data_IF_618205859538
#
_entry.id   IF_618205859538
#
_cell.length_a   1.000
_cell.length_b   1.000
_cell.length_c   1.000
_cell.angle_alpha   90.00
_cell.angle_beta   90.00
_cell.angle_gamma   90.00
#
_symmetry.space_group_name_H-M   'P 1'
#
loop_
_entity.id
_entity.type
_entity.pdbx_description
1 polymer ?
#
# COMPACT_ATOMS: atom_id res chain seq x y z
N UNK A 1 -6.30 -14.56 64.47
CA UNK A 1 -5.87 -13.76 63.48
C UNK A 1 -6.21 -13.70 61.84
N UNK A 2 -7.02 -12.72 62.01
CA UNK A 2 -7.11 -11.51 61.48
C UNK A 2 -7.77 -11.39 60.31
N UNK A 3 -8.95 -11.15 60.09
CA UNK A 3 -9.50 -10.32 58.93
C UNK A 3 -8.56 -8.93 58.50
N UNK A 4 -8.43 -8.99 57.30
CA UNK A 4 -8.52 -7.29 56.43
C UNK A 4 -8.19 -7.92 54.91
N UNK A 5 -8.35 -7.26 54.33
CA UNK A 5 -9.32 -5.92 53.56
C UNK A 5 -9.37 -6.25 51.78
N UNK A 6 -10.89 -5.46 51.64
CA UNK A 6 -11.11 -5.02 50.45
C UNK A 6 -10.36 -4.03 49.89
N UNK A 7 -9.61 -3.63 48.92
CA UNK A 7 -9.61 -1.99 48.46
C UNK A 7 -10.01 -2.15 46.78
N UNK A 8 -10.89 -2.23 46.29
CA UNK A 8 -10.83 -1.23 45.02
C UNK A 8 -10.83 0.29 45.04
N UNK A 9 -10.09 0.33 44.18
CA UNK A 9 -9.24 1.44 43.70
C UNK A 9 -9.84 2.43 42.12
N UNK A 10 -11.28 2.85 42.46
CA UNK A 10 -11.63 3.51 41.14
C UNK A 10 -10.56 4.61 41.20
N UNK A 11 -10.36 4.87 39.50
CA UNK A 11 -9.06 5.65 39.23
C UNK A 11 -10.84 6.46 37.83
N UNK A 12 -10.76 7.66 38.18
CA UNK A 12 -11.93 8.86 37.32
C UNK A 12 -10.76 8.83 36.18
N UNK A 13 -10.96 8.96 34.84
CA UNK A 13 -10.75 9.32 33.47
C UNK A 13 -11.29 10.64 32.92
N UNK A 14 -10.17 11.94 33.60
CA UNK A 14 -10.99 12.97 33.11
C UNK A 14 -11.74 13.39 31.58
N UNK A 15 -12.68 13.77 31.43
CA UNK A 15 -13.03 14.82 30.14
C UNK A 15 -12.57 15.70 29.96
N UNK A 16 -12.14 15.69 28.92
CA UNK A 16 -12.29 17.81 27.74
C UNK A 16 -10.63 17.29 26.76
N UNK A 17 -10.86 17.88 25.76
CA UNK A 17 -12.13 18.84 25.09
C UNK A 17 -11.87 18.49 23.53
N UNK A 18 -12.93 18.87 22.64
CA UNK A 18 -12.90 18.80 21.60
C UNK A 18 -12.02 20.43 20.65
N UNK A 19 -10.98 20.52 20.43
CA UNK A 19 -10.28 21.89 20.00
C UNK A 19 -10.30 21.59 18.50
N UNK A 20 -11.30 22.52 17.77
CA UNK A 20 -11.25 22.93 16.13
C UNK A 20 -10.35 23.08 15.49
N UNK A 21 -9.59 23.35 14.51
CA UNK A 21 -8.30 23.02 13.86
C UNK A 21 -8.64 24.99 13.47
N UNK A 22 -7.43 25.75 13.81
CA UNK A 22 -7.22 27.27 13.30
C UNK A 22 -6.66 27.28 11.89
N UNK A 23 -6.97 27.97 11.38
CA UNK A 23 -6.52 28.71 10.30
C UNK A 23 -6.00 28.11 9.07
N UNK A 24 -6.52 28.05 8.32
CA UNK A 24 -6.33 27.83 6.70
C UNK A 24 -6.12 29.08 6.06
N UNK A 25 -5.18 29.50 5.76
CA UNK A 25 -4.50 30.68 4.50
C UNK A 25 -5.30 30.47 2.99
N UNK A 26 -6.39 31.00 2.92
CA UNK A 26 -7.08 31.74 1.27
C UNK A 26 -5.47 31.36 0.48
N UNK A 27 -5.84 30.37 -0.72
CA UNK A 27 -4.95 30.65 -1.78
C UNK A 27 -4.57 31.43 -2.62
N UNK A 28 -3.75 32.35 -2.83
CA UNK A 28 -3.58 33.55 -3.63
C UNK A 28 -4.24 33.57 -5.13
N UNK A 29 -5.20 34.34 -5.07
CA UNK A 29 -5.61 34.97 -6.35
C UNK A 29 -4.95 35.18 -7.45
N UNK A 30 -4.91 34.09 -8.59
CA UNK A 30 -3.87 34.12 -9.41
C UNK A 30 -4.28 35.60 -10.69
N UNK A 31 -4.29 36.63 -10.56
CA UNK A 31 -4.55 37.75 -11.66
C UNK A 31 -4.39 36.96 -13.05
N UNK A 32 -5.41 37.05 -13.94
CA UNK A 32 -5.15 36.40 -15.27
C UNK A 32 -4.97 37.53 -15.98
N UNK A 33 -3.83 38.45 -16.41
CA UNK A 33 -3.78 39.55 -17.28
C UNK A 33 -2.66 38.57 -18.55
N UNK A 34 -3.48 39.44 -19.83
CA UNK A 34 -2.69 39.38 -20.81
C UNK A 34 -1.85 38.23 -21.47
N UNK A 35 -1.68 37.98 -23.00
CA UNK A 35 -2.43 39.37 -23.91
C UNK A 35 -1.76 37.97 -25.02
N UNK A 36 -3.09 38.07 -26.00
CA UNK A 36 -3.08 37.79 -27.39
C UNK A 36 -2.07 36.96 -28.32
N UNK A 37 -2.05 36.01 -29.50
CA UNK A 37 -1.80 35.49 -30.38
C UNK A 37 -3.01 34.75 -31.34
N UNK A 38 -3.58 35.82 -31.29
CA UNK A 38 -4.95 35.37 -32.71
C UNK A 38 -4.07 34.84 -33.69
N UNK A 39 -3.76 33.54 -34.17
CA UNK A 39 -3.47 32.91 -35.80
C UNK A 39 -4.57 32.57 -35.46
N UNK A 40 -5.54 33.09 -36.60
CA UNK A 40 -6.66 32.41 -37.30
C UNK A 40 -6.34 32.09 -38.48
N UNK A 41 -6.19 30.40 -37.64
CA UNK A 41 -6.55 29.56 -39.61
C UNK A 41 -8.12 29.19 -39.80
N UNK A 42 -7.85 29.08 -41.12
CA UNK A 42 -9.13 29.33 -42.04
C UNK A 42 -9.99 28.06 -41.77
N UNK A 43 -10.88 27.92 -41.61
CA UNK A 43 -11.96 27.03 -41.84
C UNK A 43 -11.58 25.28 -41.19
N UNK A 44 -11.85 24.45 -39.59
CA UNK A 44 -12.31 23.49 -39.57
C UNK A 44 -13.43 24.03 -38.84
N UNK A 45 -14.57 23.30 -39.91
CA UNK A 45 -15.90 23.07 -39.22
C UNK A 45 -16.15 22.11 -37.88
N UNK A 46 -16.56 22.81 -36.58
CA UNK A 46 -17.13 21.72 -35.51
C UNK A 46 -17.00 20.81 -35.76
N UNK A 47 -16.51 19.70 -36.04
CA UNK A 47 -16.79 18.25 -35.52
C UNK A 47 -17.94 17.99 -35.06
N UNK A 48 -18.83 17.53 -35.47
CA UNK A 48 -20.19 16.44 -34.12
C UNK A 48 -19.34 16.24 -32.65
N UNK A 49 -19.85 16.59 -32.04
CA UNK A 49 -19.33 16.54 -30.42
C UNK A 49 -19.69 14.51 -30.77
N UNK A 50 -18.97 13.73 -29.79
CA UNK A 50 -19.48 12.67 -29.75
C UNK A 50 -20.60 12.38 -29.17
N UNK A 51 -21.59 11.39 -29.08
CA UNK A 51 -22.74 11.33 -28.28
C UNK A 51 -22.12 10.85 -26.79
N UNK A 52 -23.18 11.58 -25.92
CA UNK A 52 -22.33 11.24 -24.53
C UNK A 52 -22.24 9.66 -23.87
N UNK A 53 -21.20 9.74 -23.64
CA UNK A 53 -21.03 8.10 -22.93
C UNK A 53 -22.19 7.58 -21.79
N UNK A 54 -22.63 6.66 -22.15
CA UNK A 54 -22.77 5.75 -20.93
C UNK A 54 -22.24 5.67 -19.75
N UNK A 55 -22.69 5.23 -18.48
CA UNK A 55 -22.21 4.34 -17.37
C UNK A 55 -21.90 2.70 -17.93
N UNK A 56 -22.43 2.08 -18.40
CA UNK A 56 -22.70 0.66 -18.91
C UNK A 56 -21.56 0.96 -20.10
N UNK A 57 -21.61 2.23 -21.00
CA UNK A 57 -19.95 2.08 -21.86
C UNK A 57 -18.80 1.80 -20.94
N UNK A 58 -18.61 3.03 -19.64
CA UNK A 58 -17.48 2.62 -19.11
C UNK A 58 -17.14 1.16 -18.29
N UNK A 59 -18.71 0.93 -18.31
CA UNK A 59 -18.19 -0.10 -17.37
C UNK A 59 -18.09 -1.20 -18.40
N UNK A 60 -18.25 -1.72 -19.61
CA UNK A 60 -17.92 -2.80 -20.49
C UNK A 60 -16.71 -2.58 -21.08
N UNK A 61 -15.99 -1.20 -21.31
CA UNK A 61 -14.68 -0.99 -21.51
C UNK A 61 -13.54 -1.38 -20.14
N UNK A 62 -14.20 -1.02 -19.15
CA UNK A 62 -13.71 -1.66 -17.73
C UNK A 62 -13.58 -3.40 -17.95
N UNK A 63 -14.36 -3.41 -18.14
CA UNK A 63 -14.46 -5.13 -18.15
C UNK A 63 -13.02 -5.67 -19.22
N UNK A 64 -13.54 -5.54 -20.22
CA UNK A 64 -12.69 -5.71 -21.23
C UNK A 64 -11.04 -5.55 -20.86
N UNK A 65 -10.89 -4.33 -20.69
CA UNK A 65 -9.89 -3.85 -20.22
C UNK A 65 -9.15 -4.95 -19.08
N UNK A 66 -9.81 -5.33 -18.10
CA UNK A 66 -9.55 -6.34 -17.01
C UNK A 66 -8.87 -7.65 -17.68
N UNK A 67 -10.19 -7.89 -18.00
CA UNK A 67 -9.62 -8.96 -19.12
C UNK A 67 -8.31 -9.23 -19.95
N UNK A 68 -7.69 -8.08 -20.43
CA UNK A 68 -6.81 -8.32 -21.27
C UNK A 68 -5.72 -7.49 -20.40
N UNK A 69 -5.85 -7.11 -19.16
CA UNK A 69 -4.96 -6.76 -18.05
C UNK A 69 -4.26 -8.44 -17.79
N UNK A 70 -5.35 -9.05 -17.58
CA UNK A 70 -5.00 -10.46 -16.64
C UNK A 70 -4.85 -11.32 -17.75
N UNK A 71 -4.59 -11.63 -19.33
CA UNK A 71 -4.21 -12.05 -20.12
C UNK A 71 -2.82 -11.69 -20.88
N UNK A 72 -2.29 -10.39 -20.10
CA UNK A 72 -0.96 -9.86 -20.29
C UNK A 72 -0.13 -10.79 -19.77
N UNK A 73 0.56 -11.63 -19.99
CA UNK A 73 1.92 -12.15 -19.21
C UNK A 73 2.35 -11.24 -18.23
N UNK A 74 1.74 -11.41 -17.28
CA UNK A 74 2.91 -10.39 -15.96
C UNK A 74 4.30 -10.75 -16.48
N UNK A 75 5.08 -10.56 -16.84
CA UNK A 75 6.73 -10.38 -17.04
C UNK A 75 7.07 -11.25 -15.14
N UNK A 76 7.10 -12.29 -14.65
CA UNK A 76 6.93 -12.58 -14.22
C UNK A 76 8.40 -12.19 -13.26
N UNK A 77 8.66 -11.81 -12.41
CA UNK A 77 10.31 -11.10 -11.91
C UNK A 77 10.30 -12.49 -11.32
N UNK A 78 12.10 -12.87 -11.32
CA UNK A 78 12.67 -14.24 -10.95
C UNK A 78 12.14 -14.45 -9.47
N UNK A 79 10.92 -15.63 -8.98
CA UNK A 79 10.87 -15.76 -7.34
C UNK A 79 11.95 -15.71 -6.94
N UNK A 80 12.99 -16.33 -6.67
CA UNK A 80 14.29 -16.13 -6.33
C UNK A 80 14.57 -14.99 -5.84
N UNK A 81 14.88 -13.72 -6.81
CA UNK A 81 14.65 -12.09 -6.59
C UNK A 81 14.04 -11.65 -5.60
N UNK A 82 12.68 -11.95 -6.00
CA UNK A 82 11.75 -11.26 -5.07
C UNK A 82 11.96 -11.89 -3.62
N UNK A 83 12.07 -13.31 -3.88
CA UNK A 83 11.99 -13.93 -2.06
C UNK A 83 13.54 -13.09 -1.51
N UNK A 84 14.81 -13.38 -2.54
CA UNK A 84 15.77 -12.76 -1.23
C UNK A 84 15.40 -10.93 -1.35
N UNK A 85 15.28 -10.36 -2.26
CA UNK A 85 14.98 -8.82 -1.19
C UNK A 85 13.91 -8.85 -0.62
N UNK A 86 12.48 -9.74 -0.41
CA UNK A 86 11.83 -9.54 0.98
C UNK A 86 13.01 -9.78 2.15
N UNK A 87 13.95 -10.64 2.01
CA UNK A 87 14.33 -11.21 3.09
C UNK A 87 15.31 -10.22 3.30
N UNK A 88 15.82 -9.67 2.20
CA UNK A 88 16.84 -8.12 2.95
C UNK A 88 16.29 -6.92 3.19
N UNK A 89 14.75 -6.69 2.96
CA UNK A 89 13.99 -5.83 3.91
C UNK A 89 13.90 -6.00 5.29
N UNK A 90 13.45 -7.74 5.92
CA UNK A 90 13.21 -7.81 6.87
C UNK A 90 14.61 -8.08 7.93
N UNK A 91 15.68 -8.45 7.31
CA UNK A 91 16.76 -8.39 8.03
C UNK A 91 18.03 -6.83 7.97
N UNK A 92 17.08 -5.90 7.20
CA UNK A 92 17.58 -4.60 7.55
C UNK A 92 16.57 -3.99 8.81
N UNK A 93 17.77 -3.44 9.95
CA UNK A 93 16.73 -3.24 10.93
C UNK A 93 16.27 -1.73 10.98
N UNK A 94 16.76 -1.29 10.24
CA UNK A 94 16.25 0.52 10.06
C UNK A 94 15.17 0.32 9.44
N UNK A 95 15.15 -0.55 8.21
CA UNK A 95 13.83 -0.91 7.41
C UNK A 95 12.49 -1.32 8.83
N UNK A 96 13.07 -2.11 9.39
CA UNK A 96 12.20 -2.83 10.52
C UNK A 96 11.55 -1.65 11.63
N UNK A 97 12.90 -0.64 12.13
CA UNK A 97 11.85 0.43 12.68
C UNK A 97 11.09 0.97 12.15
N UNK A 98 11.43 1.05 10.73
CA UNK A 98 10.75 2.29 10.13
C UNK A 98 9.00 1.93 9.85
N UNK A 99 8.97 0.47 9.81
CA UNK A 99 7.23 0.13 9.48
C UNK A 99 7.19 -0.22 10.37
N UNK A 100 7.78 -0.28 11.44
CA UNK A 100 6.63 -0.58 12.84
C UNK A 100 6.26 0.85 13.19
N UNK A 101 7.19 1.71 13.12
CA UNK A 101 6.63 3.61 13.55
C UNK A 101 5.45 3.75 12.02
N UNK A 102 5.53 3.57 11.00
CA UNK A 102 4.64 3.72 10.17
C UNK A 102 3.34 3.27 10.06
N UNK A 103 3.53 1.65 9.72
CA UNK A 103 2.31 0.73 10.04
C UNK A 103 1.80 0.46 11.49
N UNK A 104 2.18 1.07 12.84
CA UNK A 104 1.91 0.76 13.74
C UNK A 104 2.28 -0.54 14.50
N UNK A 105 2.72 -0.27 15.61
CA UNK A 105 3.28 -1.47 16.50
C UNK A 105 2.38 -2.76 16.81
N UNK A 106 1.24 -2.69 16.83
CA UNK A 106 0.19 -3.45 16.74
C UNK A 106 -0.07 -4.63 15.33
N UNK A 107 0.10 -4.11 14.70
CA UNK A 107 -0.23 -4.78 13.00
C UNK A 107 1.37 -4.71 12.57
N UNK A 108 2.55 -4.54 12.78
CA UNK A 108 3.74 -4.81 12.76
C UNK A 108 3.87 -6.26 13.81
N UNK A 109 3.54 -6.34 14.95
CA UNK A 109 4.07 -7.48 15.82
C UNK A 109 3.35 -8.85 15.21
N UNK A 110 1.64 -8.58 15.10
CA UNK A 110 0.75 -9.29 14.63
C UNK A 110 1.52 -9.84 13.12
N UNK A 111 2.40 -9.54 12.58
CA UNK A 111 3.67 -10.25 11.25
C UNK A 111 4.77 -11.26 11.68
N UNK A 112 5.13 -11.20 13.57
CA UNK A 112 5.86 -11.42 13.65
C UNK A 112 6.63 -12.87 13.33
N UNK A 113 5.31 -14.24 13.01
CA UNK A 113 6.20 -14.71 12.97
C UNK A 113 5.93 -15.39 11.58
N UNK A 114 5.64 -14.39 10.73
CA UNK A 114 5.99 -14.33 8.81
C UNK A 114 7.13 -13.86 8.96
N UNK A 115 7.93 -12.97 9.45
CA UNK A 115 8.78 -12.57 9.22
C UNK A 115 9.78 -13.81 9.65
N UNK A 116 9.88 -13.88 10.76
CA UNK A 116 11.08 -15.18 12.13
C UNK A 116 10.75 -16.02 10.61
N UNK A 117 10.12 -16.85 10.13
CA UNK A 117 9.67 -17.51 9.17
C UNK A 117 10.37 -17.37 7.76
N UNK A 118 10.60 -16.22 7.11
CA UNK A 118 11.03 -15.62 6.11
C UNK A 118 12.69 -15.41 6.42
N UNK A 119 12.90 -15.43 7.55
CA UNK A 119 14.19 -14.91 7.47
C UNK A 119 15.37 -15.51 8.45
N UNK A 120 14.28 -17.12 8.45
CA UNK A 120 14.52 -18.49 8.85
C UNK A 120 16.03 -18.74 7.86
N UNK A 121 17.20 -19.24 8.37
CA UNK A 121 18.00 -19.91 7.53
C UNK A 121 18.04 -21.01 6.82
N UNK A 122 16.71 -21.93 6.91
CA UNK A 122 16.06 -23.09 6.35
C UNK A 122 15.06 -22.69 5.14
N UNK A 123 14.11 -21.64 5.32
CA UNK A 123 13.57 -21.36 4.08
C UNK A 123 14.77 -20.67 2.67
N UNK A 124 14.06 -20.86 1.36
CA UNK A 124 14.73 -20.94 0.50
C UNK A 124 14.18 -19.61 -0.08
N UNK A 125 15.15 -18.66 -0.69
CA UNK A 125 14.66 -17.70 -1.54
C UNK A 125 13.75 -17.59 -2.68
N UNK A 126 13.89 -19.33 -3.29
CA UNK A 126 13.29 -19.44 -4.49
C UNK A 126 11.99 -19.51 -3.93
N UNK A 127 11.73 -20.61 -2.81
CA UNK A 127 10.05 -20.59 -1.99
C UNK A 127 9.79 -19.29 -1.55
N UNK A 128 10.23 -18.67 -0.81
CA UNK A 128 9.61 -17.34 -0.36
C UNK A 128 9.71 -16.45 -1.56
N UNK A 129 9.91 -16.67 -2.56
CA UNK A 129 9.14 -15.75 -3.73
C UNK A 129 8.30 -16.33 -4.63
N UNK A 130 8.32 -18.28 -4.67
CA UNK A 130 6.75 -18.45 -5.00
C UNK A 130 5.60 -18.04 -4.06
N UNK A 131 5.93 -18.21 -2.72
CA UNK A 131 4.50 -17.98 -2.22
C UNK A 131 4.28 -16.25 -2.05
N UNK A 132 5.59 -14.93 -2.17
CA UNK A 132 5.51 -13.80 -2.55
C UNK A 132 4.16 -13.61 -3.92
N UNK A 133 4.76 -14.32 -4.94
CA UNK A 133 3.99 -14.39 -6.45
C UNK A 133 2.62 -14.40 -6.53
N UNK A 134 2.25 -16.26 -5.22
CA UNK A 134 0.75 -15.89 -4.91
C UNK A 134 0.08 -15.37 -4.08
N UNK A 135 0.57 -14.88 -3.33
CA UNK A 135 -0.02 -13.57 -2.66
C UNK A 135 -0.66 -12.35 -3.51
N UNK A 136 0.36 -12.22 -4.53
CA UNK A 136 0.29 -10.58 -5.56
C UNK A 136 -0.74 -11.19 -6.56
N UNK A 137 -0.73 -12.75 -7.25
CA UNK A 137 -1.63 -12.79 -7.67
C UNK A 137 -3.05 -12.91 -7.23
N UNK A 138 -3.13 -13.51 -5.90
CA UNK A 138 -4.39 -13.81 -5.01
C UNK A 138 -5.27 -12.34 -4.69
N UNK A 139 -4.27 -11.21 -4.73
CA UNK A 139 -4.68 -10.05 -4.34
C UNK A 139 -4.81 -9.01 -5.44
N UNK A 140 -4.66 -9.57 -6.98
CA UNK A 140 -4.15 -8.76 -7.95
C UNK A 140 -3.36 -7.25 -7.77
N UNK A 141 -2.31 -7.70 -7.07
CA UNK A 141 -1.34 -6.78 -6.29
C UNK A 141 -0.01 -6.45 -6.50
N UNK A 142 0.32 -6.20 -7.87
CA UNK A 142 1.35 -6.28 -8.30
C UNK A 142 2.24 -5.09 -7.88
N UNK A 143 1.78 -4.09 -7.18
CA UNK A 143 2.78 -3.27 -6.32
C UNK A 143 3.29 -3.70 -4.68
N UNK A 144 2.72 -5.05 -4.52
CA UNK A 144 3.23 -5.38 -3.53
C UNK A 144 4.12 -6.56 -3.46
N UNK A 145 5.40 -6.46 -5.05
CA UNK A 145 6.33 -7.16 -5.43
C UNK A 145 7.61 -5.84 -4.23
N UNK A 146 8.10 -7.43 -3.73
CA UNK A 146 9.49 -6.82 -2.98
C UNK A 146 10.88 -5.79 -3.34
N UNK A 147 10.93 -6.16 -4.74
CA UNK A 147 11.95 -5.34 -4.98
C UNK A 147 11.67 -4.19 -5.28
N UNK A 148 10.19 -3.84 -5.84
CA UNK A 148 9.80 -2.53 -6.43
C UNK A 148 9.68 -1.67 -4.38
N UNK A 149 9.20 -2.48 -3.75
CA UNK A 149 8.86 -2.24 -2.48
C UNK A 149 10.37 -1.59 -1.91
N UNK A 150 11.24 -2.28 -2.04
CA UNK A 150 13.18 -2.26 -1.32
C UNK A 150 12.86 -0.51 -2.42
N UNK A 151 13.07 -0.64 -3.89
CA UNK A 151 13.50 0.49 -4.00
C UNK A 151 12.76 1.56 -3.63
N UNK A 152 10.98 1.75 -3.58
CA UNK A 152 10.44 2.89 -2.75
C UNK A 152 11.01 3.37 -1.46
N UNK A 153 11.46 2.50 -0.59
CA UNK A 153 11.21 2.82 1.07
C UNK A 153 13.12 3.35 0.54
N UNK A 154 13.97 3.29 0.41
CA UNK A 154 15.28 3.52 -0.74
C UNK A 154 15.00 4.91 -1.02
N UNK A 155 14.04 5.70 -1.53
CA UNK A 155 13.70 6.57 -1.81
C UNK A 155 13.20 7.52 -1.00
N UNK A 156 12.75 6.82 0.38
CA UNK A 156 11.90 7.65 1.54
C UNK A 156 9.95 7.41 1.55
N UNK A 157 9.85 6.84 0.95
CA UNK A 157 8.24 6.41 0.70
C UNK A 157 7.67 5.34 1.50
N UNK A 158 7.15 6.07 3.02
CA UNK A 158 6.92 5.53 4.23
C UNK A 158 5.83 4.99 4.03
N UNK A 159 4.85 5.09 2.93
CA UNK A 159 3.49 4.22 2.46
C UNK A 159 4.10 2.84 2.37
N UNK A 160 4.72 2.85 1.50
CA UNK A 160 5.54 1.13 1.45
C UNK A 160 5.30 0.29 2.31
N UNK A 161 5.54 0.94 4.14
CA UNK A 161 5.82 -0.08 5.41
C UNK A 161 4.59 -0.43 5.31
N UNK A 162 3.08 0.24 4.71
CA UNK A 162 1.65 -0.73 4.78
C UNK A 162 1.56 -1.51 3.70
N UNK A 163 2.04 -1.58 2.16
CA UNK A 163 2.66 -2.50 1.62
C UNK A 163 3.16 -3.84 2.24
N UNK A 164 4.03 -3.73 2.98
CA UNK A 164 5.12 -4.73 3.34
C UNK A 164 4.31 -5.62 4.89
N UNK A 165 3.58 -4.75 5.46
CA UNK A 165 2.47 -5.32 6.30
C UNK A 165 1.77 -6.19 5.74
N UNK A 166 1.21 -5.69 4.74
CA UNK A 166 -0.03 -5.95 3.30
C UNK A 166 0.44 -7.92 3.35
N UNK A 167 1.36 -7.37 2.84
CA UNK A 167 2.10 -9.06 2.19
C UNK A 167 2.59 -9.62 3.32
N UNK A 168 3.21 -9.70 4.79
CA UNK A 168 3.25 -10.31 5.87
C UNK A 168 2.22 -11.34 6.20
N UNK A 169 1.57 -10.33 6.50
CA UNK A 169 -0.28 -11.16 7.43
C UNK A 169 -0.82 -12.27 5.75
N UNK A 170 -0.55 -11.88 5.05
CA UNK A 170 -1.22 -12.80 3.77
C UNK A 170 0.29 -14.11 4.15
N UNK A 171 1.17 -13.72 3.67
CA UNK A 171 1.89 -14.93 3.72
C UNK A 171 1.79 -15.63 5.49
N UNK A 172 1.46 -15.23 6.28
CA UNK A 172 1.11 -15.89 7.38
C UNK A 172 0.01 -16.34 7.77
N UNK A 173 -0.71 -16.11 6.60
CA UNK A 173 -1.98 -16.46 6.46
C UNK A 173 -2.16 -17.79 5.29
N UNK A 174 -1.31 -17.95 4.81
CA UNK A 174 -1.23 -19.07 3.97
C UNK A 174 -0.55 -20.52 4.73
N UNK A 175 0.05 -20.56 5.82
CA UNK A 175 0.84 -21.70 5.95
C UNK A 175 -0.63 -22.56 7.05
N UNK A 176 -1.10 -22.10 6.94
CA UNK A 176 -2.85 -22.98 7.75
C UNK A 176 -3.50 -24.00 7.09
N UNK A 177 -3.13 -24.00 5.62
CA UNK A 177 -4.10 -24.58 4.75
C UNK A 177 -3.01 -26.20 4.33
N UNK A 178 -1.53 -26.42 4.79
CA UNK A 178 -1.36 -27.88 4.68
C UNK A 178 -1.57 -28.65 5.95
#
# INVERSE_FOLDING_TARGET
MSDAASTESYVSSPSSSSSQPADQPDPPRVDATGADATTTSPGAMPSPSPPPRTIDDVAREDAAWRLSAAARPHVRADDAVEGAALRALLSDYETCVRCEAVAGAARWRACDAARAAITAEETDDEETGFRVAAVMDALDAPHLRPTGMRARLEKGVDATCHGVVTLLSNLSSMKRHN
#
